data_IF_862930882043
#
_entry.id   IF_862930882043
#
_cell.length_a   1.000
_cell.length_b   1.000
_cell.length_c   1.000
_cell.angle_alpha   90.00
_cell.angle_beta   90.00
_cell.angle_gamma   90.00
#
_symmetry.space_group_name_H-M   'P 1'
#
loop_
_entity.id
_entity.type
_entity.pdbx_description
1 polymer ?
#
# COMPACT_ATOMS: atom_id res chain seq x y z
N UNK A 1 31.33 41.59 -57.17
CA UNK A 1 30.46 40.31 -57.05
C UNK A 1 30.71 40.42 -55.60
N UNK A 2 29.29 40.55 -55.16
CA UNK A 2 29.03 40.12 -53.89
C UNK A 2 28.83 38.59 -53.63
N UNK A 3 29.28 37.69 -52.93
CA UNK A 3 28.64 36.39 -52.52
C UNK A 3 28.16 36.31 -51.74
N UNK A 4 26.74 36.48 -51.45
CA UNK A 4 25.91 35.97 -50.19
C UNK A 4 25.72 35.34 -49.85
N UNK A 5 26.58 34.38 -48.67
CA UNK A 5 26.71 33.41 -48.56
C UNK A 5 25.09 32.96 -47.41
N UNK A 6 23.70 32.30 -47.84
CA UNK A 6 22.78 31.89 -47.22
C UNK A 6 23.00 31.07 -46.15
N UNK A 7 23.17 31.20 -44.89
CA UNK A 7 23.35 30.21 -44.08
C UNK A 7 21.60 29.49 -43.52
N UNK A 8 21.63 28.27 -44.20
CA UNK A 8 20.54 27.43 -43.52
C UNK A 8 20.44 26.98 -42.47
N UNK A 9 19.62 28.05 -41.15
CA UNK A 9 19.72 27.24 -40.05
C UNK A 9 18.42 26.54 -40.06
N UNK A 10 18.86 24.90 -39.68
CA UNK A 10 18.14 23.17 -39.71
C UNK A 10 17.60 23.71 -38.02
N UNK A 11 16.53 24.42 -38.01
CA UNK A 11 15.42 23.85 -36.54
C UNK A 11 15.67 22.16 -36.87
N UNK A 12 16.21 21.57 -35.95
CA UNK A 12 16.22 20.17 -35.96
C UNK A 12 15.11 20.20 -34.29
N UNK A 13 13.87 20.53 -35.04
CA UNK A 13 12.91 20.06 -33.39
C UNK A 13 13.03 18.43 -32.67
N UNK A 14 13.78 18.42 -32.33
CA UNK A 14 13.74 17.84 -31.29
C UNK A 14 12.22 17.20 -30.60
N UNK A 15 11.51 16.42 -31.00
CA UNK A 15 10.10 16.01 -30.56
C UNK A 15 10.54 14.91 -29.42
N UNK A 16 10.21 15.13 -28.40
CA UNK A 16 11.06 14.88 -26.76
C UNK A 16 9.34 13.79 -27.43
N UNK A 17 9.53 12.66 -27.83
CA UNK A 17 8.34 11.77 -27.17
C UNK A 17 8.24 11.37 -25.76
N UNK A 18 8.00 12.43 -25.32
CA UNK A 18 7.33 11.84 -23.33
C UNK A 18 6.30 11.20 -23.19
N UNK A 19 7.08 9.73 -22.83
CA UNK A 19 5.53 8.65 -23.13
C UNK A 19 4.57 9.67 -22.17
N UNK A 20 3.64 8.65 -22.80
CA UNK A 20 2.41 9.35 -22.43
C UNK A 20 1.92 9.31 -20.85
N UNK A 21 1.44 9.61 -19.77
CA UNK A 21 0.94 9.27 -18.65
C UNK A 21 -0.15 8.27 -18.58
N UNK A 22 0.30 7.60 -18.72
CA UNK A 22 -1.10 6.12 -18.01
C UNK A 22 -1.44 5.90 -17.12
N UNK A 23 -2.49 6.57 -16.29
CA UNK A 23 -3.32 6.48 -15.32
C UNK A 23 -3.74 5.23 -14.63
N UNK A 24 -3.94 4.51 -15.84
CA UNK A 24 -5.08 3.07 -15.62
C UNK A 24 -3.94 2.26 -14.92
N UNK A 25 -2.75 2.16 -15.94
CA UNK A 25 -1.39 1.23 -15.16
C UNK A 25 -0.89 2.01 -13.84
N UNK A 26 -1.11 3.45 -13.61
CA UNK A 26 -0.78 3.66 -12.24
C UNK A 26 -1.87 3.05 -11.23
N UNK A 27 -2.82 3.02 -11.53
CA UNK A 27 -4.20 2.64 -10.82
C UNK A 27 -3.82 0.98 -10.46
N UNK A 28 -3.74 0.53 -11.57
CA UNK A 28 -3.46 -1.43 -11.75
C UNK A 28 -2.22 -1.27 -10.63
N UNK A 29 -1.14 -0.57 -10.90
CA UNK A 29 -0.22 -0.73 -9.62
C UNK A 29 -0.67 -0.84 -8.24
N UNK A 30 -1.32 0.46 -8.16
CA UNK A 30 -1.50 0.07 -6.71
C UNK A 30 -2.55 -0.34 -5.95
N UNK A 31 -3.54 -1.34 -6.93
CA UNK A 31 -4.44 -2.73 -6.96
C UNK A 31 -3.43 -3.67 -6.97
N UNK A 32 -2.31 -3.92 -7.53
CA UNK A 32 -2.07 -5.14 -7.44
C UNK A 32 -0.95 -5.02 -6.40
N UNK A 33 -0.48 -3.59 -5.03
CA UNK A 33 -0.12 -3.87 -4.03
C UNK A 33 -1.50 -4.42 -2.74
N UNK A 34 -2.61 -3.98 -3.48
CA UNK A 34 -3.62 -4.38 -2.26
C UNK A 34 -3.68 -5.73 -2.55
N UNK A 35 -4.23 -6.26 -4.18
CA UNK A 35 -4.59 -7.78 -4.36
C UNK A 35 -3.52 -8.63 -3.73
N UNK A 36 -1.89 -8.16 -3.50
CA UNK A 36 -0.81 -9.54 -3.14
C UNK A 36 -1.58 -9.58 -1.81
N UNK A 37 -2.14 -8.81 -0.77
CA UNK A 37 -2.46 -9.03 0.74
C UNK A 37 -3.71 -9.00 0.83
N UNK A 38 -4.40 -8.88 0.07
CA UNK A 38 -5.96 -8.98 0.50
C UNK A 38 -6.03 -10.19 0.83
N UNK A 39 -5.94 -11.56 -0.23
CA UNK A 39 -5.82 -12.68 0.75
C UNK A 39 -5.59 -13.18 1.73
N UNK A 40 -4.64 -12.66 2.29
CA UNK A 40 -4.16 -12.50 3.57
C UNK A 40 -5.07 -12.58 5.12
N UNK A 41 -5.97 -11.91 4.35
CA UNK A 41 -6.91 -11.50 6.00
C UNK A 41 -7.04 -12.21 6.73
N UNK A 42 -8.02 -13.33 5.72
CA UNK A 42 -8.40 -14.43 6.60
C UNK A 42 -7.09 -14.65 7.48
N UNK A 43 -6.30 -15.60 7.20
CA UNK A 43 -4.67 -15.52 7.70
C UNK A 43 -4.15 -14.80 8.91
N UNK A 44 -4.86 -13.47 8.97
CA UNK A 44 -4.56 -12.66 9.66
C UNK A 44 -5.40 -12.39 11.37
N UNK A 45 -6.68 -12.71 10.66
CA UNK A 45 -7.66 -12.61 11.68
C UNK A 45 -7.76 -14.54 12.29
N UNK A 46 -7.03 -15.17 12.04
CA UNK A 46 -7.35 -16.37 12.28
C UNK A 46 -5.98 -16.80 13.90
N UNK A 47 -5.07 -15.83 12.68
CA UNK A 47 -3.78 -15.67 13.82
C UNK A 47 -3.98 -14.75 15.08
N UNK A 48 -5.03 -13.72 15.09
CA UNK A 48 -5.42 -13.32 16.22
C UNK A 48 -5.84 -13.96 16.90
N UNK A 49 -6.87 -14.91 16.12
CA UNK A 49 -7.67 -15.78 17.54
C UNK A 49 -6.76 -16.64 18.18
N UNK A 50 -5.66 -17.40 17.54
CA UNK A 50 -4.83 -18.04 18.19
C UNK A 50 -3.85 -17.42 18.74
N UNK A 51 -3.38 -16.56 18.96
CA UNK A 51 -2.53 -15.78 20.06
C UNK A 51 -3.54 -15.06 21.21
N UNK A 52 -4.73 -14.92 21.25
CA UNK A 52 -5.34 -14.32 21.88
C UNK A 52 -5.81 -16.09 22.73
N UNK A 53 -5.95 -16.91 22.54
CA UNK A 53 -6.09 -18.52 22.71
C UNK A 53 -4.87 -18.76 23.63
N UNK A 54 -3.79 -18.60 23.25
CA UNK A 54 -2.09 -19.40 23.65
C UNK A 54 -2.33 -18.40 25.03
N UNK A 55 -2.59 -16.77 24.52
CA UNK A 55 -2.89 -15.85 25.64
C UNK A 55 -3.52 -16.06 27.06
N UNK A 56 -4.89 -16.04 27.10
CA UNK A 56 -6.05 -17.23 27.54
C UNK A 56 -5.40 -18.51 28.54
N UNK A 57 -5.00 -19.17 27.93
CA UNK A 57 -4.68 -20.71 28.60
C UNK A 57 -3.37 -20.49 29.38
N UNK A 58 -2.11 -19.64 29.15
CA UNK A 58 -1.23 -18.97 29.56
C UNK A 58 -1.71 -18.25 31.03
N UNK A 59 -2.50 -17.28 31.06
CA UNK A 59 -3.72 -16.41 32.04
C UNK A 59 -3.95 -17.34 33.06
N UNK A 60 -4.80 -18.48 32.82
CA UNK A 60 -5.71 -19.56 33.33
C UNK A 60 -4.77 -20.53 34.36
N UNK A 61 -3.33 -20.59 33.47
CA UNK A 61 -2.91 -21.49 34.20
C UNK A 61 -1.57 -20.63 35.36
N UNK A 62 -1.69 -19.46 35.63
CA UNK A 62 -1.01 -18.12 36.28
C UNK A 62 0.33 -18.64 35.65
N UNK A 63 0.38 -18.42 34.35
CA UNK A 63 1.64 -18.34 33.50
C UNK A 63 2.00 -16.57 33.51
N UNK A 64 3.37 -16.41 32.21
CA UNK A 64 3.85 -15.40 32.86
C UNK A 64 3.14 -14.41 32.28
N UNK A 65 2.96 -13.24 33.08
CA UNK A 65 2.10 -12.71 32.89
C UNK A 65 2.63 -11.01 31.74
N UNK A 66 3.96 -11.34 31.56
CA UNK A 66 4.73 -10.48 30.95
C UNK A 66 4.29 -11.35 29.36
N UNK A 67 4.17 -12.35 29.03
CA UNK A 67 3.75 -12.79 27.85
C UNK A 67 2.92 -12.82 27.39
N UNK A 68 1.91 -13.01 28.30
CA UNK A 68 0.32 -12.79 28.08
C UNK A 68 0.22 -11.66 27.30
N UNK A 69 0.58 -10.42 28.02
CA UNK A 69 1.08 -8.73 27.62
C UNK A 69 1.70 -9.19 26.35
N UNK A 70 2.32 -9.74 25.89
CA UNK A 70 2.99 -9.80 24.60
C UNK A 70 2.56 -10.30 23.32
N UNK A 71 1.61 -11.21 23.97
CA UNK A 71 0.87 -11.95 23.10
C UNK A 71 -0.47 -11.21 23.06
N UNK A 72 -1.43 -10.58 23.43
CA UNK A 72 -2.36 -9.69 23.39
C UNK A 72 -1.72 -8.29 23.13
N UNK A 73 -0.76 -7.85 23.19
CA UNK A 73 -0.19 -7.05 21.70
C UNK A 73 -0.28 -7.22 20.68
N UNK A 74 0.36 -8.73 20.62
CA UNK A 74 0.36 -8.82 18.69
C UNK A 74 -1.12 -8.90 18.50
N UNK A 75 -1.89 -9.74 19.09
CA UNK A 75 -3.33 -9.42 18.71
C UNK A 75 -3.84 -7.80 18.21
N UNK A 76 -3.42 -7.13 19.17
CA UNK A 76 -4.04 -5.84 18.53
C UNK A 76 -3.28 -5.57 17.61
N UNK A 77 -1.78 -5.63 17.21
CA UNK A 77 -1.11 -5.43 15.73
C UNK A 77 -1.73 -5.96 14.70
N UNK A 78 -2.37 -7.51 14.89
CA UNK A 78 -3.20 -8.14 13.77
C UNK A 78 -4.34 -7.37 13.53
N UNK A 79 -5.04 -7.18 14.74
CA UNK A 79 -6.06 -6.25 14.13
C UNK A 79 -5.70 -5.02 13.75
N UNK A 80 -4.92 -4.24 13.97
CA UNK A 80 -4.78 -2.63 13.27
C UNK A 80 -4.38 -2.91 11.68
N UNK A 81 -3.49 -4.25 11.55
CA UNK A 81 -3.42 -4.46 10.38
C UNK A 81 -4.62 -4.34 9.31
N UNK A 82 -5.84 -5.54 9.87
CA UNK A 82 -6.43 -5.55 9.37
C UNK A 82 -7.33 -4.36 8.93
N UNK A 83 -7.64 -3.67 10.18
CA UNK A 83 -8.27 -2.26 9.84
C UNK A 83 -7.77 -1.35 9.05
N UNK A 84 -6.86 -1.30 8.98
CA UNK A 84 -5.51 -0.55 8.21
C UNK A 84 -5.68 -0.82 6.33
N UNK A 85 -5.73 -2.02 5.91
CA UNK A 85 -6.73 -2.39 4.73
C UNK A 85 -8.06 -1.88 4.75
N UNK A 86 -8.77 -2.19 5.38
CA UNK A 86 -10.36 -2.14 5.48
C UNK A 86 -10.68 -0.29 4.95
N UNK A 87 -10.13 0.76 5.98
CA UNK A 87 -9.73 1.91 6.34
C UNK A 87 -9.44 2.21 4.80
N UNK A 88 -8.12 2.06 4.23
CA UNK A 88 -7.64 2.58 2.95
C UNK A 88 -8.78 2.37 1.75
N UNK A 89 -9.60 0.72 1.78
CA UNK A 89 -10.12 0.26 0.85
C UNK A 89 -11.71 1.42 1.11
N UNK A 90 -11.97 1.62 1.61
CA UNK A 90 -12.89 2.90 2.17
C UNK A 90 -12.76 4.60 1.72
N UNK A 91 -11.30 4.62 1.87
CA UNK A 91 -11.08 5.55 1.94
C UNK A 91 -10.97 5.92 0.42
N UNK A 92 -10.11 5.09 -0.50
CA UNK A 92 -10.10 4.97 -1.87
C UNK A 92 -11.61 5.05 -2.52
N UNK A 93 -12.47 3.94 -2.13
CA UNK A 93 -13.75 4.17 -2.55
C UNK A 93 -14.46 5.41 -2.51
N UNK A 94 -14.58 6.47 -1.52
CA UNK A 94 -14.82 7.47 -1.22
C UNK A 94 -14.40 8.53 -2.02
N UNK A 95 -13.07 8.79 -2.05
CA UNK A 95 -12.05 9.68 -2.82
C UNK A 95 -11.23 10.05 -3.79
N UNK A 96 -11.51 8.51 -4.82
CA UNK A 96 -10.70 8.25 -5.81
C UNK A 96 -11.51 9.03 -6.97
N UNK A 97 -12.60 8.85 -7.21
CA UNK A 97 -12.83 9.54 -8.39
C UNK A 97 -12.85 10.81 -8.37
N UNK A 98 -12.84 12.13 -7.51
CA UNK A 98 -12.08 13.17 -8.13
C UNK A 98 -11.29 13.50 -8.72
N UNK A 99 -9.94 12.61 -8.26
CA UNK A 99 -8.51 12.84 -8.36
C UNK A 99 -8.14 12.13 -9.26
N UNK A 100 -8.88 11.28 -10.23
CA UNK A 100 -8.55 10.61 -10.88
C UNK A 100 -9.14 10.33 -12.53
N UNK A 101 -9.96 11.44 -12.45
CA UNK A 101 -11.16 11.49 -13.82
C UNK A 101 -10.07 12.24 -14.65
N UNK A 102 -11.09 12.79 -15.86
CA UNK A 102 -9.95 13.15 -16.91
C UNK A 102 -10.06 14.63 -16.97
N UNK A 103 -10.78 15.41 -15.74
CA UNK A 103 -10.79 16.90 -15.52
C UNK A 103 -9.56 17.46 -14.57
N UNK A 104 -8.71 16.29 -14.12
CA UNK A 104 -7.81 16.63 -13.51
C UNK A 104 -6.52 16.24 -14.06
N UNK A 105 -5.55 17.69 -13.92
CA UNK A 105 -4.43 17.40 -14.43
C UNK A 105 -3.25 15.92 -14.58
N UNK A 106 -2.64 16.13 -15.27
CA UNK A 106 -1.65 14.57 -15.07
C UNK A 106 -1.18 14.41 -13.71
N UNK A 107 -0.14 15.65 -13.39
CA UNK A 107 0.18 16.12 -12.11
C UNK A 107 -0.56 15.67 -10.84
N UNK A 108 -1.53 16.24 -10.72
CA UNK A 108 -2.54 15.66 -9.63
C UNK A 108 -2.46 14.32 -9.77
N UNK A 109 -2.97 13.87 -10.99
CA UNK A 109 -3.51 12.53 -10.86
C UNK A 109 -2.53 11.31 -10.35
N UNK A 110 -0.80 12.28 -10.74
CA UNK A 110 0.35 11.35 -10.36
C UNK A 110 0.38 11.71 -8.61
N UNK A 111 0.25 12.91 -8.33
CA UNK A 111 0.53 12.90 -6.75
C UNK A 111 -0.59 12.81 -6.28
N UNK A 112 -1.63 12.07 -6.39
CA UNK A 112 -3.10 10.79 -5.63
C UNK A 112 -2.32 9.73 -5.50
N UNK A 113 -1.98 9.28 -6.84
CA UNK A 113 -1.67 8.05 -7.03
C UNK A 113 -0.19 7.36 -6.48
N UNK A 114 0.28 8.39 -6.37
CA UNK A 114 1.94 8.50 -5.43
C UNK A 114 1.43 7.63 -4.07
N UNK A 115 0.02 9.01 -3.72
CA UNK A 115 0.13 9.07 -2.28
C UNK A 115 -0.42 7.60 -1.88
N UNK A 116 -1.37 7.12 -2.67
CA UNK A 116 -2.27 5.61 -2.31
C UNK A 116 -1.09 4.95 -2.82
N UNK A 117 -0.22 5.01 -3.16
CA UNK A 117 0.64 3.72 -3.32
C UNK A 117 1.36 3.61 -2.06
N UNK A 118 2.21 4.72 -1.47
CA UNK A 118 2.27 5.07 -0.37
C UNK A 118 1.68 4.51 1.12
N UNK A 119 0.72 4.48 0.89
CA UNK A 119 -0.52 4.24 2.14
C UNK A 119 -0.44 2.42 2.16
N UNK A 120 -0.34 2.11 0.64
CA UNK A 120 -1.26 0.51 0.41
C UNK A 120 0.02 -0.09 0.33
N UNK A 121 0.99 0.30 0.64
CA UNK A 121 2.99 -0.02 0.55
C UNK A 121 2.62 -0.60 2.03
N UNK A 122 2.35 1.07 2.78
CA UNK A 122 2.37 0.76 4.61
C UNK A 122 1.47 -0.36 5.13
N UNK A 123 0.44 -0.51 4.61
CA UNK A 123 -0.64 -1.90 4.49
C UNK A 123 -0.18 -3.12 4.52
N UNK A 124 0.15 -3.09 3.38
CA UNK A 124 1.05 -4.44 3.24
C UNK A 124 2.29 -4.58 3.51
N UNK A 125 3.05 -3.51 4.27
CA UNK A 125 4.16 -4.20 5.24
C UNK A 125 3.84 -4.51 6.62
N UNK A 126 2.91 -3.57 7.12
CA UNK A 126 1.69 -3.85 8.41
C UNK A 126 1.13 -5.53 8.76
N UNK A 127 0.55 -5.93 7.47
CA UNK A 127 0.12 -6.94 7.75
C UNK A 127 1.12 -8.07 7.45
N UNK A 128 1.78 -8.27 6.74
CA UNK A 128 3.36 -9.42 6.44
C UNK A 128 3.77 -8.96 7.70
N UNK A 129 4.06 -7.81 8.51
CA UNK A 129 4.83 -7.92 9.56
C UNK A 129 4.48 -8.77 10.80
N UNK A 130 3.23 -8.13 10.54
CA UNK A 130 1.78 -8.66 12.21
C UNK A 130 2.16 -10.17 11.76
N UNK A 131 2.00 -10.97 10.83
CA UNK A 131 1.73 -12.52 10.48
C UNK A 131 2.94 -13.12 11.16
N UNK A 132 4.25 -12.33 10.43
CA UNK A 132 5.30 -13.07 11.13
C UNK A 132 5.69 -12.89 12.14
N UNK A 133 5.52 -12.05 12.86
CA UNK A 133 5.66 -11.99 14.72
C UNK A 133 4.40 -12.64 15.38
N UNK A 134 3.69 -13.00 14.77
CA UNK A 134 2.32 -14.10 15.66
C UNK A 134 2.77 -15.36 14.90
N UNK A 135 3.24 -15.66 13.94
CA UNK A 135 3.49 -16.56 13.67
C UNK A 135 4.86 -17.79 14.84
N UNK A 136 5.89 -16.58 14.87
CA UNK A 136 6.63 -17.02 15.52
C UNK A 136 6.59 -16.56 16.93
N UNK A 137 5.47 -16.10 17.48
CA UNK A 137 5.11 -16.09 18.70
C UNK A 137 4.02 -17.59 19.11
N UNK A 138 4.06 -18.09 18.10
CA UNK A 138 2.41 -19.53 18.18
C UNK A 138 3.51 -20.35 18.33
N UNK A 139 5.00 -20.65 18.16
CA UNK A 139 5.83 -21.27 18.09
C UNK A 139 6.82 -21.80 19.49
#
# INVERSE_FOLDING_TARGET
MKKVLAVLAIFVFVVACGESYNTQEHIDKVFNVHDEVMPKMGEVMALKRQVLEKASVLEEANGDSTKVAELKDIADKLETANDGMMKWMRAWQANAQPHINEETTVEERKAFLNSEMEKVEKVREDINSSIEVAKSALK
#
